data_IF_022155499950
#
_entry.id   IF_022155499950
#
_cell.length_a   1.000
_cell.length_b   1.000
_cell.length_c   1.000
_cell.angle_alpha   90.00
_cell.angle_beta   90.00
_cell.angle_gamma   90.00
#
_symmetry.space_group_name_H-M   'P 1'
#
loop_
_entity.id
_entity.type
_entity.pdbx_description
1 polymer ?
#
# COMPACT_ATOMS: atom_id res chain seq x y z
N UNK A 1 -4.42 2.71 5.48
CA UNK A 1 -4.18 1.60 4.62
C UNK A 1 -3.00 1.75 4.39
N UNK A 2 -2.16 0.64 3.55
CA UNK A 2 -1.09 1.04 2.98
C UNK A 2 -0.68 2.11 1.96
N UNK A 3 0.35 2.38 0.95
CA UNK A 3 0.90 2.75 -0.17
C UNK A 3 1.78 1.81 -0.80
N UNK A 4 1.75 1.43 -2.51
CA UNK A 4 2.34 1.03 -2.95
C UNK A 4 2.23 1.51 -4.21
N UNK A 5 3.25 2.58 -4.62
CA UNK A 5 3.66 3.12 -6.21
C UNK A 5 4.78 3.90 -6.03
N UNK A 6 4.69 3.92 -7.24
CA UNK A 6 6.10 4.77 -7.65
C UNK A 6 6.47 5.76 -7.22
N UNK A 7 7.39 6.59 -6.92
CA UNK A 7 7.36 7.70 -6.32
C UNK A 7 7.67 9.05 -7.68
N UNK A 8 7.37 10.28 -7.68
CA UNK A 8 7.73 11.50 -9.06
C UNK A 8 9.03 11.44 -9.39
N UNK A 9 9.92 10.60 -8.47
CA UNK A 9 11.33 9.82 -9.04
C UNK A 9 11.57 8.67 -9.95
N UNK A 10 12.20 9.01 -10.76
CA UNK A 10 12.00 7.73 -12.10
C UNK A 10 12.85 6.66 -10.99
N UNK A 11 12.61 5.10 -11.29
CA UNK A 11 13.41 4.35 -10.90
C UNK A 11 12.98 4.18 -9.16
N UNK A 12 12.39 4.96 -8.52
CA UNK A 12 11.91 5.19 -7.14
C UNK A 12 10.69 4.50 -6.89
N UNK A 13 10.44 3.71 -6.28
CA UNK A 13 9.22 2.64 -5.32
C UNK A 13 9.11 2.58 -3.91
N UNK A 14 7.74 2.85 -3.73
CA UNK A 14 7.23 2.53 -2.37
C UNK A 14 6.56 1.82 -1.83
N UNK A 15 6.59 1.14 -1.01
CA UNK A 15 6.33 -0.02 -0.33
C UNK A 15 5.92 -0.19 1.11
N UNK A 16 4.83 0.33 1.69
CA UNK A 16 4.70 0.69 2.60
C UNK A 16 3.19 1.45 3.37
N UNK A 17 3.53 1.64 4.68
CA UNK A 17 2.30 2.17 5.47
C UNK A 17 1.33 1.00 6.03
N UNK A 18 1.37 -0.16 6.01
CA UNK A 18 1.07 -1.56 6.45
C UNK A 18 0.82 -1.72 7.70
N UNK A 19 1.57 -0.65 8.30
CA UNK A 19 1.25 -0.60 10.42
C UNK A 19 0.89 -2.65 10.60
N UNK A 20 -0.07 -2.44 11.53
CA UNK A 20 -0.16 -3.75 12.03
C UNK A 20 -1.29 -4.50 11.01
N UNK A 21 -1.38 -4.13 9.64
CA UNK A 21 -1.72 -5.52 8.86
C UNK A 21 -0.51 -5.91 7.84
N UNK A 22 0.18 -5.57 8.05
CA UNK A 22 1.71 -6.16 7.19
C UNK A 22 1.63 -7.69 7.04
N UNK A 23 1.99 -8.34 8.31
CA UNK A 23 2.09 -9.56 8.50
C UNK A 23 1.34 -10.69 7.65
N UNK A 24 -0.16 -10.24 7.59
CA UNK A 24 -1.35 -10.91 6.68
C UNK A 24 -1.02 -10.79 5.37
N UNK A 25 -0.12 -9.26 5.44
CA UNK A 25 -0.30 -9.12 3.27
C UNK A 25 0.80 -9.65 2.96
N UNK A 26 1.73 -10.17 3.46
CA UNK A 26 3.02 -10.12 2.73
C UNK A 26 3.08 -10.87 1.84
N UNK A 27 1.93 -12.42 1.41
CA UNK A 27 2.36 -12.51 0.11
C UNK A 27 1.77 -11.29 -0.95
N UNK A 28 0.62 -10.90 -0.89
CA UNK A 28 0.06 -10.14 -1.80
C UNK A 28 0.54 -8.94 -1.69
N UNK A 29 1.36 -8.33 -1.09
CA UNK A 29 1.81 -7.27 -0.79
C UNK A 29 3.61 -7.18 -1.96
N UNK A 30 4.25 -8.69 -1.11
CA UNK A 30 5.39 -8.97 -2.13
C UNK A 30 5.00 -9.04 -3.78
N UNK A 31 4.26 -9.41 -4.30
CA UNK A 31 3.34 -10.06 -5.52
C UNK A 31 2.93 -8.75 -6.45
N UNK A 32 2.12 -8.35 -5.62
CA UNK A 32 1.50 -6.55 -6.56
C UNK A 32 3.21 -5.84 -6.37
N UNK A 33 3.71 -5.44 -5.69
CA UNK A 33 5.15 -4.63 -5.36
C UNK A 33 6.13 -5.20 -6.46
N UNK A 34 6.26 -6.25 -6.76
CA UNK A 34 7.01 -7.24 -7.65
C UNK A 34 6.38 -6.99 -9.61
N UNK A 35 5.28 -6.88 -9.19
CA UNK A 35 4.38 -6.80 -10.73
C UNK A 35 5.09 -4.94 -11.12
N UNK A 36 4.35 -4.07 -9.86
CA UNK A 36 4.70 -3.03 -10.23
C UNK A 36 6.39 -2.77 -9.99
N UNK A 37 7.19 -3.03 -9.78
CA UNK A 37 8.85 -3.06 -10.52
C UNK A 37 8.99 -3.45 -11.61
N UNK A 38 8.36 -4.57 -12.32
CA UNK A 38 8.32 -5.31 -13.25
C UNK A 38 7.67 -4.68 -14.46
N UNK A 39 6.84 -3.97 -14.50
CA UNK A 39 5.81 -2.83 -15.27
C UNK A 39 5.59 -1.83 -15.51
N UNK A 40 6.45 -0.82 -14.44
CA UNK A 40 5.82 0.79 -13.91
C UNK A 40 4.69 0.96 -13.63
N UNK A 41 3.90 -0.12 -13.81
CA UNK A 41 2.07 -0.33 -13.22
C UNK A 41 1.74 -1.08 -12.19
N UNK A 42 0.69 -0.22 -11.82
CA UNK A 42 -0.10 -0.99 -10.37
C UNK A 42 -0.71 -2.49 -11.03
N UNK A 43 -0.45 -3.22 -10.17
CA UNK A 43 -1.22 -4.52 -9.96
C UNK A 43 -2.83 -4.15 -9.62
N UNK A 44 -3.93 -4.43 -10.77
CA UNK A 44 -5.38 -4.13 -10.57
C UNK A 44 -5.48 -4.02 -8.88
N UNK A 45 -5.44 -5.22 -7.98
CA UNK A 45 -5.30 -5.53 -6.97
C UNK A 45 -5.02 -4.42 -5.84
N UNK A 46 -4.13 -3.55 -6.09
CA UNK A 46 -3.39 -2.66 -5.16
C UNK A 46 -2.99 -1.50 -6.11
N UNK A 47 -4.16 -0.91 -6.96
CA UNK A 47 -4.63 0.44 -7.75
C UNK A 47 -4.82 1.06 -6.50
N UNK A 48 -5.53 1.07 -5.91
CA UNK A 48 -6.05 1.82 -4.60
C UNK A 48 -5.38 2.45 -3.74
N UNK A 49 -3.83 1.94 -3.43
CA UNK A 49 -3.10 1.95 -2.61
C UNK A 49 -1.65 2.86 -3.43
N UNK A 50 -2.41 3.58 -4.56
CA UNK A 50 -1.37 4.54 -4.94
C UNK A 50 -1.42 5.59 -4.42
N UNK A 51 -0.29 6.48 -4.35
CA UNK A 51 0.05 8.19 -3.47
C UNK A 51 -1.02 8.99 -3.96
N UNK A 52 -0.73 9.13 -4.94
CA UNK A 52 -1.77 10.38 -5.57
C UNK A 52 -3.48 10.17 -5.26
N UNK A 53 -3.87 8.95 -4.89
CA UNK A 53 -5.36 8.81 -3.45
C UNK A 53 -5.38 10.17 -2.67
N UNK A 54 -4.59 11.03 -2.31
CA UNK A 54 -4.22 11.61 -1.37
C UNK A 54 -4.67 12.74 -2.13
N UNK A 55 -4.12 13.29 -2.94
CA UNK A 55 -4.18 14.45 -4.05
C UNK A 55 -5.20 14.34 -4.71
N UNK A 56 -5.78 13.11 -4.87
CA UNK A 56 -7.37 12.59 -5.45
C UNK A 56 -8.42 13.03 -4.51
N UNK A 57 -8.37 12.54 -3.07
CA UNK A 57 -9.68 12.53 -1.84
C UNK A 57 -10.24 11.41 -1.87
N UNK A 58 -9.31 10.34 -2.99
CA UNK A 58 -10.01 8.87 -3.00
C UNK A 58 -9.31 7.76 -0.98
N UNK A 59 -9.78 8.59 -0.28
CA UNK A 59 -8.87 7.96 1.32
C UNK A 59 -9.80 6.75 1.53
N UNK A 60 -8.86 5.51 1.51
CA UNK A 60 -9.10 4.25 1.86
C UNK A 60 -9.00 4.58 3.53
N UNK A 61 -10.47 4.17 4.44
CA UNK A 61 -10.62 4.26 5.56
C UNK A 61 -10.69 2.72 5.79
N UNK A 62 -9.26 2.50 6.41
CA UNK A 62 -9.40 0.70 7.15
C UNK A 62 -9.44 1.64 8.70
N UNK A 63 -9.67 1.22 9.66
CA UNK A 63 -9.40 2.12 11.01
C UNK A 63 -8.20 1.11 11.14
N UNK A 64 -6.95 2.12 11.61
CA UNK A 64 -5.54 1.65 12.23
C UNK A 64 -5.55 0.44 13.10
N UNK A 65 -6.78 -0.54 13.46
CA UNK A 65 -6.95 -1.20 14.14
C UNK A 65 -5.70 -1.74 14.54
N UNK A 66 -4.74 -2.54 15.30
CA UNK A 66 -3.95 -3.85 15.38
C UNK A 66 -4.86 -5.03 15.80
N UNK A 67 -4.17 -5.92 16.35
CA UNK A 67 -4.78 -6.74 17.05
C UNK A 67 -5.08 -6.74 18.82
N UNK A 68 -4.99 -5.48 19.02
CA UNK A 68 -5.10 -4.24 20.34
C UNK A 68 -3.95 -4.44 21.41
N UNK A 69 -3.66 -3.11 21.84
CA UNK A 69 -2.51 -3.28 22.83
C UNK A 69 -2.78 -2.80 24.13
N UNK A 70 -4.65 -2.57 24.42
CA UNK A 70 -5.49 -2.94 25.55
C UNK A 70 -6.50 -1.65 24.99
N UNK A 71 -7.87 -2.77 25.03
CA UNK A 71 -9.11 -2.09 24.67
C UNK A 71 -9.56 -1.35 26.10
N UNK A 72 -9.52 0.08 26.24
CA UNK A 72 -10.78 0.82 26.96
C UNK A 72 -10.90 1.88 26.17
#
# INVERSE_FOLDING_TARGET
SPIMDRTHLGNLYFNGGWCYGGFKATPASGYCFAHLLATDTPHETATAFRMDRFARGYLLDEKGVGAQANLH
#
